data_IF_698300512006
#
_entry.id   IF_698300512006
#
_cell.length_a   1.000
_cell.length_b   1.000
_cell.length_c   1.000
_cell.angle_alpha   90.00
_cell.angle_beta   90.00
_cell.angle_gamma   90.00
#
_symmetry.space_group_name_H-M   'P 1'
#
loop_
_entity.id
_entity.type
_entity.pdbx_description
1 polymer ?
#
# COMPACT_ATOMS: atom_id res chain seq x y z
N UNK A 1 54.10 -4.97 -40.24
CA UNK A 1 53.78 -4.27 -41.51
C UNK A 1 52.44 -4.35 -42.01
N UNK A 2 51.26 -3.35 -42.25
CA UNK A 2 50.90 -2.29 -43.13
C UNK A 2 50.19 -1.08 -42.49
N UNK A 3 50.72 -0.12 -42.30
CA UNK A 3 49.99 1.22 -42.28
C UNK A 3 48.97 1.47 -43.39
N UNK A 4 47.54 1.71 -43.28
CA UNK A 4 47.24 2.81 -44.04
C UNK A 4 46.45 4.12 -43.22
N UNK A 5 46.94 5.24 -43.92
CA UNK A 5 46.37 6.91 -42.88
C UNK A 5 45.51 6.89 -44.60
N UNK A 6 44.31 7.70 -43.92
CA UNK A 6 43.94 9.22 -44.34
C UNK A 6 42.97 9.84 -43.55
N UNK A 7 43.87 11.34 -43.31
CA UNK A 7 42.63 12.34 -43.62
C UNK A 7 41.11 12.36 -43.54
N UNK A 8 40.39 12.83 -42.54
CA UNK A 8 39.66 13.84 -42.82
C UNK A 8 39.10 14.95 -41.69
N UNK A 9 40.10 16.31 -41.79
CA UNK A 9 40.30 17.32 -40.73
C UNK A 9 38.66 18.03 -41.08
N UNK A 10 37.95 18.14 -40.52
CA UNK A 10 36.31 18.72 -40.42
C UNK A 10 36.43 19.67 -39.62
N UNK A 11 36.69 21.07 -39.52
CA UNK A 11 36.89 21.86 -38.74
C UNK A 11 35.36 22.73 -38.54
N UNK A 12 34.48 21.43 -37.78
CA UNK A 12 32.91 22.70 -37.36
C UNK A 12 33.50 23.86 -36.70
N UNK A 13 32.79 24.79 -36.85
CA UNK A 13 32.92 26.23 -36.23
C UNK A 13 32.54 26.19 -34.94
N UNK A 14 33.43 26.54 -33.95
CA UNK A 14 32.93 26.74 -32.44
C UNK A 14 31.72 27.75 -31.94
N UNK A 15 31.13 28.10 -32.74
CA UNK A 15 30.29 29.31 -32.94
C UNK A 15 28.67 28.88 -32.95
N UNK A 16 28.48 27.47 -33.30
CA UNK A 16 27.33 27.34 -33.65
C UNK A 16 26.41 26.19 -32.46
N UNK A 17 27.36 26.14 -31.52
CA UNK A 17 27.04 25.36 -29.98
C UNK A 17 26.37 26.34 -28.97
N UNK A 18 26.67 27.08 -28.79
CA UNK A 18 25.92 28.44 -27.76
C UNK A 18 24.64 28.79 -28.43
N UNK A 19 24.24 29.16 -29.31
CA UNK A 19 23.03 29.04 -30.43
C UNK A 19 22.23 28.42 -29.94
N UNK A 20 22.50 26.89 -30.25
CA UNK A 20 21.56 26.48 -30.30
C UNK A 20 20.95 25.55 -29.02
N UNK A 21 21.75 25.79 -27.75
CA UNK A 21 21.28 25.80 -26.44
C UNK A 21 20.45 27.08 -25.70
N UNK A 22 20.68 28.26 -26.51
CA UNK A 22 19.60 29.15 -26.37
C UNK A 22 18.53 29.37 -26.73
N UNK A 23 18.68 28.64 -28.25
CA UNK A 23 17.08 28.25 -28.81
C UNK A 23 16.46 27.24 -27.79
N UNK A 24 17.11 26.00 -27.42
CA UNK A 24 16.53 25.33 -26.90
C UNK A 24 16.17 25.37 -26.06
N UNK A 25 16.28 25.73 -24.81
CA UNK A 25 15.89 26.78 -23.93
C UNK A 25 14.86 27.56 -23.88
N UNK A 26 15.03 28.62 -24.67
CA UNK A 26 13.68 29.24 -25.04
C UNK A 26 12.27 28.89 -25.68
N UNK A 27 12.12 27.87 -26.24
CA UNK A 27 11.41 27.07 -26.74
C UNK A 27 10.66 26.05 -25.56
N UNK A 28 11.87 25.35 -24.68
CA UNK A 28 11.53 25.06 -23.38
C UNK A 28 10.73 25.62 -22.21
N UNK A 29 11.14 27.31 -21.96
CA UNK A 29 10.67 28.00 -21.48
C UNK A 29 9.66 28.46 -21.94
N UNK A 30 9.13 29.08 -23.04
CA UNK A 30 7.56 29.22 -23.79
C UNK A 30 6.75 28.01 -23.62
N UNK A 31 7.40 26.25 -23.94
CA UNK A 31 6.24 25.57 -23.48
C UNK A 31 5.65 25.47 -22.27
N UNK A 32 6.99 25.44 -21.20
CA UNK A 32 5.94 25.46 -19.70
C UNK A 32 5.67 26.68 -19.36
N UNK A 33 6.00 27.93 -20.42
CA UNK A 33 4.77 29.11 -19.75
C UNK A 33 3.74 28.89 -20.61
N UNK A 34 3.38 28.49 -21.67
CA UNK A 34 2.23 27.75 -22.46
C UNK A 34 1.51 26.62 -21.57
N UNK A 35 2.12 25.44 -21.36
CA UNK A 35 1.24 24.55 -20.56
C UNK A 35 1.07 25.36 -19.13
N UNK A 36 1.58 26.15 -18.60
CA UNK A 36 1.44 26.90 -17.23
C UNK A 36 -0.19 27.90 -17.36
N UNK A 37 -0.68 28.40 -18.93
CA UNK A 37 -1.18 29.45 -19.27
C UNK A 37 -2.74 28.55 -19.76
N UNK A 38 -2.42 27.19 -19.99
CA UNK A 38 -4.05 26.63 -20.66
C UNK A 38 -4.25 26.03 -19.12
N UNK A 39 -3.72 26.25 -18.09
CA UNK A 39 -4.20 25.71 -16.81
C UNK A 39 -4.84 26.43 -15.74
N UNK A 40 -4.63 28.03 -16.15
CA UNK A 40 -5.12 28.77 -15.68
C UNK A 40 -6.47 29.08 -16.43
N UNK A 41 -7.05 29.04 -17.27
CA UNK A 41 -8.06 29.35 -18.06
C UNK A 41 -9.49 28.65 -17.63
N UNK A 42 -9.49 27.58 -17.15
CA UNK A 42 -10.22 26.53 -17.03
C UNK A 42 -10.83 26.74 -15.85
N UNK A 43 -10.60 27.56 -15.06
CA UNK A 43 -10.87 28.00 -13.63
C UNK A 43 -11.82 29.42 -13.26
N UNK A 44 -12.07 30.15 -14.43
CA UNK A 44 -12.65 31.55 -14.22
C UNK A 44 -13.45 31.78 -15.00
N UNK A 45 -14.33 30.80 -15.70
CA UNK A 45 -15.77 31.29 -16.62
C UNK A 45 -16.51 30.50 -15.93
N UNK A 46 -16.70 30.04 -14.76
CA UNK A 46 -18.33 30.11 -13.93
C UNK A 46 -18.62 31.00 -12.77
N UNK A 47 -17.73 32.02 -12.69
CA UNK A 47 -18.36 33.30 -11.62
C UNK A 47 -18.82 34.26 -12.22
N UNK A 48 -19.93 34.11 -13.10
CA UNK A 48 -20.63 35.44 -13.33
C UNK A 48 -22.02 34.84 -13.60
N UNK A 49 -22.73 34.76 -12.54
CA UNK A 49 -24.25 35.02 -12.49
C UNK A 49 -24.44 34.76 -11.00
N UNK A 50 -24.14 35.93 -10.68
CA UNK A 50 -25.60 36.75 -9.95
C UNK A 50 -25.80 36.80 -8.00
N UNK A 51 -26.21 37.77 -7.72
CA UNK A 51 -25.99 38.30 -6.26
C UNK A 51 -26.95 37.79 -5.28
N UNK A 52 -26.54 37.76 -3.95
CA UNK A 52 -27.80 38.02 -3.06
C UNK A 52 -27.58 37.15 -1.91
N UNK A 53 -27.41 37.96 -0.54
CA UNK A 53 -27.20 37.66 0.78
C UNK A 53 -27.80 36.65 1.29
N UNK A 54 -27.33 35.23 2.14
CA UNK A 54 -28.01 35.31 3.33
C UNK A 54 -26.89 34.19 4.39
N UNK A 55 -26.68 34.91 5.26
CA UNK A 55 -26.16 34.46 6.22
C UNK A 55 -26.81 33.50 7.09
N UNK A 56 -26.97 32.08 7.21
CA UNK A 56 -27.61 31.26 7.67
C UNK A 56 -26.21 30.20 8.87
N UNK A 57 -26.83 30.18 9.51
CA UNK A 57 -25.94 28.88 10.31
C UNK A 57 -25.64 27.33 9.83
N UNK A 58 -24.64 26.86 9.49
CA UNK A 58 -24.60 25.71 8.72
C UNK A 58 -24.16 24.80 10.37
N UNK A 59 -24.92 24.32 11.35
CA UNK A 59 -24.95 23.52 12.28
C UNK A 59 -23.47 22.50 12.19
N UNK A 60 -22.61 22.02 12.91
CA UNK A 60 -21.53 21.37 13.22
C UNK A 60 -22.06 20.31 13.09
N UNK A 61 -21.89 18.97 11.77
CA UNK A 61 -22.29 17.96 11.84
C UNK A 61 -21.13 17.11 12.42
N UNK A 62 -21.56 16.17 12.97
CA UNK A 62 -20.70 14.88 13.54
C UNK A 62 -19.47 14.48 12.32
N UNK A 63 -18.52 14.15 12.98
CA UNK A 63 -17.38 13.36 12.53
C UNK A 63 -17.84 12.42 11.92
N UNK A 64 -17.82 12.43 10.48
CA UNK A 64 -17.52 11.09 9.81
C UNK A 64 -18.84 10.97 9.38
N UNK A 65 -20.34 12.05 8.98
CA UNK A 65 -21.25 11.30 7.68
C UNK A 65 -21.13 12.24 6.49
N UNK A 66 -20.84 11.58 5.37
CA UNK A 66 -20.94 12.02 4.11
C UNK A 66 -22.40 12.27 4.32
N UNK A 67 -22.68 13.12 3.46
CA UNK A 67 -24.29 13.39 2.68
C UNK A 67 -25.50 12.73 2.85
N UNK A 68 -24.91 11.09 2.95
CA UNK A 68 -26.10 10.13 2.15
C UNK A 68 -26.06 9.02 3.58
N UNK A 69 -25.43 9.58 4.64
CA UNK A 69 -25.20 8.01 5.73
C UNK A 69 -24.24 7.30 5.77
N UNK A 70 -23.50 7.43 4.70
CA UNK A 70 -22.36 6.61 4.42
C UNK A 70 -20.81 7.28 5.24
N UNK A 71 -20.80 6.11 6.43
CA UNK A 71 -19.68 6.49 7.33
C UNK A 71 -17.86 6.09 6.13
N UNK A 72 -17.11 6.84 6.58
CA UNK A 72 -15.58 6.90 5.09
C UNK A 72 -15.31 7.32 6.62
N UNK A 73 -13.98 6.22 6.76
CA UNK A 73 -12.88 6.34 7.82
C UNK A 73 -11.48 5.57 7.17
N UNK A 74 -10.18 5.67 7.76
CA UNK A 74 -9.20 5.20 7.18
C UNK A 74 -8.30 4.76 8.09
N UNK A 75 -6.98 3.73 7.82
CA UNK A 75 -6.36 3.21 8.26
C UNK A 75 -4.73 2.99 7.62
N UNK A 76 -3.61 3.52 8.06
CA UNK A 76 -2.46 3.48 7.69
C UNK A 76 -1.88 2.15 8.62
N UNK A 77 -0.92 0.91 7.48
CA UNK A 77 -0.39 0.27 7.71
C UNK A 77 1.17 0.36 7.18
N UNK A 78 1.98 0.34 8.21
CA UNK A 78 3.47 0.08 7.77
C UNK A 78 3.74 -1.50 7.40
N UNK A 79 4.58 -1.66 6.42
CA UNK A 79 4.85 -3.08 6.47
C UNK A 79 6.20 -3.13 6.28
N UNK A 80 6.65 -3.19 7.56
CA UNK A 80 8.26 -3.24 7.73
C UNK A 80 9.07 -4.55 7.08
N UNK A 81 9.58 -5.09 6.08
CA UNK A 81 9.89 -5.72 5.30
C UNK A 81 11.53 -5.75 5.06
N UNK A 82 12.47 -7.00 4.68
CA UNK A 82 14.32 -7.18 4.93
C UNK A 82 14.38 -5.91 3.95
N UNK A 83 13.75 -6.11 2.74
CA UNK A 83 14.20 -5.30 1.56
C UNK A 83 13.71 -3.20 1.38
N UNK A 84 12.79 -3.64 1.92
CA UNK A 84 12.04 -2.08 1.67
C UNK A 84 10.78 -1.61 3.29
N UNK A 85 10.93 -1.07 3.49
CA UNK A 85 9.43 -0.23 3.89
C UNK A 85 8.52 0.89 3.38
N UNK A 86 7.23 -0.11 3.49
CA UNK A 86 6.16 0.38 2.64
C UNK A 86 4.99 1.22 3.84
N UNK A 87 4.25 1.95 3.26
CA UNK A 87 3.36 2.55 3.75
C UNK A 87 1.57 2.27 3.00
N UNK A 88 1.01 1.97 3.43
CA UNK A 88 -0.40 1.54 2.79
C UNK A 88 -1.36 2.42 3.54
N UNK A 89 -2.00 3.57 2.85
CA UNK A 89 -2.93 4.02 3.55
C UNK A 89 -4.49 3.81 2.87
N UNK A 90 -5.34 3.35 3.23
CA UNK A 90 -6.55 2.84 2.77
C UNK A 90 -7.70 3.73 3.43
N UNK A 91 -8.62 4.05 2.74
CA UNK A 91 -9.84 4.53 2.78
C UNK A 91 -10.98 3.32 2.31
N UNK A 92 -11.89 4.01 3.76
CA UNK A 92 -13.20 2.86 3.59
C UNK A 92 -14.76 3.51 3.60
N UNK A 93 -15.25 2.97 3.03
CA UNK A 93 -16.31 3.44 3.04
C UNK A 93 -17.81 2.51 3.47
N UNK A 94 -18.55 2.70 4.28
CA UNK A 94 -19.75 2.02 5.29
C UNK A 94 -20.87 2.34 4.64
N UNK A 95 -21.60 1.67 3.91
CA UNK A 95 -23.52 1.84 3.82
C UNK A 95 -23.87 1.35 5.40
N UNK A 96 -24.77 2.17 6.09
CA UNK A 96 -25.37 1.83 7.08
C UNK A 96 -25.92 0.10 7.54
N UNK A 97 -25.38 -0.68 8.35
CA UNK A 97 -25.57 -2.01 8.21
C UNK A 97 -25.06 -3.09 7.76
N UNK A 98 -24.09 -2.54 6.52
CA UNK A 98 -23.56 -3.32 5.77
C UNK A 98 -22.34 -3.37 5.51
N UNK A 99 -21.34 -4.31 5.55
CA UNK A 99 -19.83 -4.35 5.16
C UNK A 99 -18.58 -3.29 4.43
N UNK A 100 -18.05 -2.58 5.66
CA UNK A 100 -17.32 -1.66 4.63
C UNK A 100 -16.35 -1.78 3.50
N UNK A 101 -16.58 -1.03 2.43
CA UNK A 101 -15.70 -1.35 0.92
C UNK A 101 -14.64 -0.70 1.51
N UNK A 102 -13.11 -1.33 0.56
CA UNK A 102 -12.32 -0.38 0.04
C UNK A 102 -12.51 0.62 -1.00
N UNK A 103 -12.45 2.24 -0.83
CA UNK A 103 -12.31 2.86 -1.65
C UNK A 103 -11.19 3.37 -2.49
N UNK A 104 -9.98 3.52 -1.58
CA UNK A 104 -8.97 3.91 -2.08
C UNK A 104 -7.74 3.65 -1.69
N UNK A 105 -6.45 2.89 -1.91
CA UNK A 105 -5.12 2.87 -1.43
C UNK A 105 -4.32 3.44 -1.92
N UNK A 106 -3.89 4.59 -0.74
CA UNK A 106 -2.10 5.42 -1.14
C UNK A 106 -1.11 4.37 -0.84
N UNK A 107 0.13 4.17 -1.32
CA UNK A 107 0.78 3.10 -1.84
C UNK A 107 2.41 3.54 -2.12
N UNK A 108 3.17 3.61 -1.04
CA UNK A 108 4.41 4.35 -0.61
C UNK A 108 5.55 3.36 -0.09
N UNK A 109 6.77 2.83 -0.87
CA UNK A 109 8.08 2.03 -0.73
C UNK A 109 9.15 2.80 -0.45
N UNK A 110 10.16 2.76 0.48
CA UNK A 110 11.32 3.39 0.37
C UNK A 110 12.73 1.86 0.93
N UNK A 111 13.47 2.15 0.11
CA UNK A 111 14.67 1.55 0.30
C UNK A 111 15.84 1.99 0.93
N UNK A 112 16.72 1.75 1.60
CA UNK A 112 16.55 0.13 2.66
C UNK A 112 15.45 0.04 3.37
N UNK A 113 15.19 -1.26 3.80
CA UNK A 113 14.07 -1.20 4.48
C UNK A 113 14.34 -1.51 6.16
N UNK A 114 13.44 -0.96 7.30
CA UNK A 114 13.99 -0.93 8.30
C UNK A 114 15.24 -1.58 9.32
N UNK A 115 14.95 -3.18 8.93
CA UNK A 115 16.44 -3.51 9.55
C UNK A 115 17.37 -3.45 9.22
N UNK A 116 17.90 -2.70 7.82
CA UNK A 116 18.97 -1.89 7.79
C UNK A 116 19.61 -0.87 8.63
N UNK A 117 18.60 -0.59 9.19
CA UNK A 117 18.94 0.41 10.26
C UNK A 117 19.52 -0.31 11.65
N UNK A 118 19.43 -1.17 11.85
CA UNK A 118 19.53 -1.78 13.57
C UNK A 118 20.51 -1.58 14.01
N UNK A 119 21.44 -1.17 13.39
CA UNK A 119 22.63 -0.54 14.10
C UNK A 119 23.09 0.91 14.60
N UNK A 120 22.43 1.57 13.44
CA UNK A 120 21.80 2.90 13.91
C UNK A 120 20.32 3.35 14.08
N UNK A 121 19.75 3.25 15.15
CA UNK A 121 18.47 3.07 15.03
C UNK A 121 17.72 4.72 14.94
N UNK A 122 18.82 5.85 15.37
CA UNK A 122 18.03 7.55 14.91
C UNK A 122 17.77 7.70 13.48
N UNK A 123 18.58 6.45 12.58
CA UNK A 123 18.65 6.89 11.61
C UNK A 123 16.97 6.52 10.55
N UNK A 124 16.65 5.69 11.24
CA UNK A 124 15.19 5.08 11.09
C UNK A 124 14.28 6.00 11.32
N UNK A 125 14.25 6.92 11.84
CA UNK A 125 13.26 7.44 12.04
C UNK A 125 13.33 8.57 11.14
N UNK A 126 13.90 8.81 9.98
CA UNK A 126 13.46 9.64 9.14
C UNK A 126 12.80 9.22 8.18
N UNK A 127 13.18 7.55 7.81
CA UNK A 127 12.29 7.33 6.33
C UNK A 127 11.17 6.93 7.07
N UNK A 128 10.74 6.55 8.67
CA UNK A 128 9.02 6.37 8.98
C UNK A 128 8.27 8.18 8.87
N UNK A 129 9.29 8.95 9.31
CA UNK A 129 8.68 10.12 8.74
C UNK A 129 8.54 10.90 7.62
N UNK A 130 9.10 10.38 6.44
CA UNK A 130 8.89 10.94 5.53
C UNK A 130 7.76 9.57 4.83
N UNK A 131 7.00 8.16 5.33
CA UNK A 131 5.97 7.84 5.25
C UNK A 131 4.77 7.87 5.71
N UNK A 132 5.18 9.01 7.16
CA UNK A 132 4.46 9.77 7.63
C UNK A 132 3.64 10.62 7.10
N UNK A 133 4.54 11.50 6.26
CA UNK A 133 4.13 12.30 5.79
C UNK A 133 3.41 12.38 4.55
N UNK A 134 3.37 11.07 3.53
CA UNK A 134 2.55 10.57 2.38
C UNK A 134 1.06 10.97 3.72
N UNK A 135 1.12 9.80 4.36
CA UNK A 135 -0.08 9.83 5.01
C UNK A 135 -0.96 11.04 5.61
N UNK A 136 -0.02 12.39 6.19
CA UNK A 136 -0.70 13.28 6.14
C UNK A 136 -1.61 14.10 4.92
N UNK A 137 -0.68 14.11 3.79
CA UNK A 137 -1.11 14.45 2.75
C UNK A 137 -2.15 14.11 1.84
N UNK A 138 -2.25 12.87 2.32
CA UNK A 138 -3.39 11.49 1.86
C UNK A 138 -4.74 11.76 2.75
N UNK A 139 -4.87 11.84 3.84
CA UNK A 139 -5.89 12.02 4.85
C UNK A 139 -6.10 13.18 5.21
N UNK A 140 -7.07 13.53 4.96
CA UNK A 140 -7.84 15.21 5.29
C UNK A 140 -7.52 15.14 6.99
N UNK A 141 -7.35 16.69 7.66
CA UNK A 141 -6.78 16.91 8.84
C UNK A 141 -7.99 16.25 10.24
N UNK A 142 -8.67 16.37 9.78
CA UNK A 142 -10.29 16.06 10.89
C UNK A 142 -10.03 14.51 10.80
N UNK A 143 -9.41 13.72 10.57
CA UNK A 143 -9.70 12.77 10.28
C UNK A 143 -8.65 11.55 10.87
N UNK A 144 -7.32 12.54 11.28
CA UNK A 144 -6.13 12.40 11.51
C UNK A 144 -6.14 11.54 13.11
N UNK A 145 -7.27 11.88 14.00
CA UNK A 145 -7.41 11.53 15.78
C UNK A 145 -8.02 10.39 15.17
N UNK A 146 -8.88 9.89 14.10
CA UNK A 146 -9.19 8.93 14.30
C UNK A 146 -9.30 7.74 13.81
N UNK A 147 -7.79 7.97 12.77
CA UNK A 147 -7.35 7.09 11.96
C UNK A 147 -6.34 5.89 12.49
N UNK A 148 -6.61 4.89 13.08
CA UNK A 148 -5.39 4.14 13.03
C UNK A 148 -4.22 4.09 12.42
N UNK A 149 -3.06 3.62 13.02
CA UNK A 149 -1.56 4.01 12.55
C UNK A 149 -0.82 2.91 13.29
N UNK A 150 -0.53 1.54 12.70
CA UNK A 150 0.43 0.46 12.40
C UNK A 150 1.28 0.10 11.91
N UNK A 151 2.30 -0.41 12.67
CA UNK A 151 3.61 -0.69 11.95
C UNK A 151 3.39 -2.41 12.10
N UNK A 152 3.76 -3.25 11.26
CA UNK A 152 4.03 -4.90 11.37
C UNK A 152 5.11 -5.22 10.66
N UNK A 153 6.58 -5.36 11.61
CA UNK A 153 7.66 -6.05 10.98
C UNK A 153 7.44 -7.25 10.26
N UNK A 154 8.05 -8.30 9.24
CA UNK A 154 7.77 -9.76 8.59
C UNK A 154 9.59 -9.82 9.00
N UNK A 155 9.50 -11.02 7.89
CA UNK A 155 10.75 -12.01 8.69
C UNK A 155 12.23 -11.12 8.58
N UNK A 156 12.21 -10.39 7.97
CA UNK A 156 13.52 -9.65 7.92
C UNK A 156 13.86 -8.91 9.66
N UNK A 157 13.07 -9.00 10.22
CA UNK A 157 13.27 -7.77 11.56
C UNK A 157 12.95 -9.29 12.61
N UNK A 158 12.50 -10.49 12.13
CA UNK A 158 12.47 -11.52 12.91
C UNK A 158 13.98 -12.54 13.09
N UNK A 159 14.55 -11.88 12.10
CA UNK A 159 15.89 -12.53 12.09
C UNK A 159 16.89 -11.68 12.73
N UNK A 160 16.80 -10.75 12.82
CA UNK A 160 17.51 -9.17 14.11
C UNK A 160 17.99 -10.02 15.63
N UNK A 161 18.60 -9.98 16.02
CA UNK A 161 18.83 -9.97 17.75
C UNK A 161 17.63 -9.47 18.35
N UNK A 162 17.35 -10.00 19.09
CA UNK A 162 16.14 -9.67 19.96
C UNK A 162 16.02 -8.22 20.38
N UNK A 163 17.11 -7.90 20.77
CA UNK A 163 17.22 -6.16 21.58
C UNK A 163 17.59 -5.73 20.53
N UNK A 164 18.28 -5.22 19.53
CA UNK A 164 18.21 -4.67 18.15
C UNK A 164 16.89 -4.12 17.88
N UNK A 165 15.73 -5.72 17.65
CA UNK A 165 15.33 -5.34 16.76
C UNK A 165 13.87 -4.87 18.04
N UNK A 166 13.72 -5.12 18.97
CA UNK A 166 13.63 -4.07 20.41
C UNK A 166 13.66 -2.46 20.22
N UNK A 167 14.92 -2.49 20.13
CA UNK A 167 15.19 -0.53 20.23
C UNK A 167 14.84 -0.24 18.92
N UNK A 168 14.69 -0.76 17.90
CA UNK A 168 14.36 0.02 16.46
C UNK A 168 12.83 -0.38 16.44
N UNK A 169 12.15 -0.86 17.01
CA UNK A 169 10.58 -0.81 17.24
C UNK A 169 9.96 -0.35 17.81
N UNK A 170 10.81 -0.06 19.23
CA UNK A 170 10.65 0.73 19.92
C UNK A 170 10.81 2.45 20.16
N UNK A 171 11.98 2.62 19.02
CA UNK A 171 12.28 4.00 18.27
C UNK A 171 11.27 4.26 16.93
N UNK A 172 10.34 3.75 16.66
CA UNK A 172 9.71 3.53 15.61
C UNK A 172 7.91 3.54 16.36
N UNK A 173 7.96 2.98 17.72
CA UNK A 173 6.84 3.74 18.64
C UNK A 173 6.67 5.15 19.07
N UNK A 174 7.72 5.57 19.44
CA UNK A 174 8.24 6.79 20.07
C UNK A 174 7.50 8.01 18.57
N UNK A 175 8.33 7.55 17.31
CA UNK A 175 7.60 8.43 16.20
C UNK A 175 6.46 8.22 16.21
N UNK A 176 5.85 6.95 16.21
CA UNK A 176 4.14 6.84 15.95
C UNK A 176 3.52 7.77 16.83
N UNK A 177 4.12 7.50 18.16
CA UNK A 177 3.14 8.61 19.31
C UNK A 177 3.16 10.29 19.43
N UNK A 178 4.42 10.33 18.73
CA UNK A 178 4.52 12.09 18.25
C UNK A 178 3.60 12.11 16.92
N UNK A 179 3.10 11.61 16.36
CA UNK A 179 2.10 11.54 15.34
C UNK A 179 0.94 12.05 15.31
N UNK A 180 -0.13 12.61 14.47
CA UNK A 180 -1.13 12.80 15.19
C UNK A 180 -2.44 12.35 14.82
N UNK A 181 -1.94 10.51 14.29
CA UNK A 181 -2.48 9.62 14.27
C UNK A 181 -2.67 8.71 15.72
N UNK A 182 -4.20 8.16 15.47
CA UNK A 182 -4.84 6.98 16.78
C UNK A 182 -3.49 5.91 16.72
N UNK A 183 -2.72 5.88 17.52
CA UNK A 183 -2.15 5.00 18.12
C UNK A 183 -2.40 4.30 19.37
N UNK A 184 -2.23 2.74 19.35
CA UNK A 184 -2.91 1.98 20.22
C UNK A 184 -1.52 1.33 21.03
N UNK A 185 -1.57 0.39 22.20
CA UNK A 185 -0.38 0.01 22.83
C UNK A 185 0.44 -0.91 21.77
N UNK A 186 -0.57 -1.53 21.03
CA UNK A 186 0.68 -3.05 20.46
C UNK A 186 0.10 -2.69 18.55
N UNK A 187 0.41 -1.25 18.25
CA UNK A 187 0.87 -0.01 17.06
C UNK A 187 1.73 -0.32 16.12
N UNK A 188 2.69 -1.33 16.66
CA UNK A 188 4.50 -1.58 16.59
C UNK A 188 4.18 -3.25 16.97
N UNK A 189 4.88 -4.07 16.23
CA UNK A 189 4.75 -5.46 16.56
C UNK A 189 5.46 -6.23 15.18
N UNK A 190 6.25 -7.43 15.95
CA UNK A 190 6.78 -8.20 15.12
C UNK A 190 5.32 -9.32 14.78
N UNK A 191 5.17 -8.92 13.73
CA UNK A 191 4.00 -10.31 12.86
C UNK A 191 4.81 -11.55 13.22
N UNK A 192 4.04 -12.73 13.59
CA UNK A 192 4.72 -14.31 13.34
C UNK A 192 3.93 -14.62 12.09
N UNK A 193 4.79 -15.74 11.22
CA UNK A 193 4.12 -16.24 9.81
C UNK A 193 3.08 -16.33 9.85
N UNK A 194 1.76 -17.09 10.93
CA UNK A 194 0.77 -17.72 11.22
C UNK A 194 -0.39 -16.50 10.73
N UNK A 195 -0.24 -15.69 11.41
CA UNK A 195 -0.95 -14.09 11.59
C UNK A 195 -0.84 -13.34 10.11
N UNK A 196 0.77 -13.26 9.64
CA UNK A 196 0.86 -12.66 8.70
C UNK A 196 0.16 -13.70 7.09
N UNK A 197 -0.35 -15.39 6.99
CA UNK A 197 -1.30 -16.19 6.47
C UNK A 197 -2.76 -16.10 6.81
N UNK A 198 -3.09 -15.27 8.44
CA UNK A 198 -4.73 -15.11 8.42
C UNK A 198 -4.74 -13.49 7.70
N UNK A 199 -4.00 -12.72 7.87
CA UNK A 199 -4.36 -11.50 7.02
C UNK A 199 -4.41 -10.95 5.47
N UNK A 200 -3.15 -12.54 5.16
CA UNK A 200 -3.60 -12.79 3.43
C UNK A 200 -5.10 -13.50 3.54
N UNK A 201 -5.68 -13.87 3.80
CA UNK A 201 -6.86 -14.55 3.85
C UNK A 201 -7.98 -13.52 4.23
N UNK A 202 -7.96 -12.94 5.09
CA UNK A 202 -8.75 -11.73 5.58
C UNK A 202 -9.09 -10.66 4.50
N UNK A 203 -7.92 -10.22 3.68
CA UNK A 203 -7.35 -9.77 2.84
C UNK A 203 -8.15 -10.04 1.18
N UNK A 204 -7.90 -11.41 0.81
CA UNK A 204 -8.23 -12.17 -0.14
C UNK A 204 -10.16 -11.71 -0.06
N UNK A 205 -10.67 -12.32 1.39
CA UNK A 205 -12.05 -12.64 1.32
C UNK A 205 -12.92 -10.98 1.31
N UNK A 206 -11.90 -9.74 2.11
CA UNK A 206 -12.79 -8.26 2.17
C UNK A 206 -12.39 -7.90 0.57
N UNK A 207 -11.71 -8.06 -0.01
CA UNK A 207 -11.66 -7.10 -1.37
C UNK A 207 -12.66 -7.77 -2.21
N UNK A 208 -13.12 -9.06 -2.56
CA UNK A 208 -13.91 -10.08 -2.94
C UNK A 208 -15.47 -9.12 -3.95
N UNK A 209 -15.26 -8.44 -4.25
CA UNK A 209 -16.20 -8.12 -5.40
C UNK A 209 -16.25 -8.93 -6.63
N UNK A 210 -17.64 -9.61 -7.27
CA UNK A 210 -17.58 -10.73 -7.61
C UNK A 210 -17.28 -10.75 -9.34
N UNK A 211 -17.07 -9.84 -10.24
CA UNK A 211 -17.31 -9.52 -11.79
C UNK A 211 -15.65 -10.05 -12.20
N UNK A 212 -14.24 -10.38 -11.46
CA UNK A 212 -13.72 -10.64 -12.29
C UNK A 212 -12.44 -11.96 -11.57
N UNK A 213 -12.90 -12.40 -10.89
CA UNK A 213 -12.34 -13.70 -9.70
C UNK A 213 -12.27 -14.79 -10.78
N UNK A 214 -11.69 -15.67 -10.43
CA UNK A 214 -12.18 -17.11 -10.87
C UNK A 214 -12.48 -17.55 -8.77
N UNK A 215 -13.44 -18.81 -9.49
CA UNK A 215 -13.63 -19.81 -8.09
C UNK A 215 -12.83 -20.86 -7.69
N UNK A 216 -12.14 -20.98 -7.13
CA UNK A 216 -11.63 -22.20 -6.51
C UNK A 216 -12.30 -23.23 -5.98
N UNK A 217 -12.61 -24.50 -5.57
CA UNK A 217 -12.78 -25.27 -4.59
C UNK A 217 -11.74 -25.65 -3.51
N UNK A 218 -11.60 -25.59 -2.21
CA UNK A 218 -10.31 -26.53 -1.93
C UNK A 218 -9.65 -27.57 -2.31
N UNK A 219 -10.99 -28.20 -2.27
CA UNK A 219 -10.21 -29.49 -3.20
C UNK A 219 -9.71 -29.61 -4.52
N UNK A 220 -9.87 -29.04 -5.04
CA UNK A 220 -9.32 -28.65 -6.26
C UNK A 220 -7.27 -28.33 -6.03
N UNK A 221 -6.71 -27.92 -5.07
CA UNK A 221 -5.71 -28.26 -4.34
C UNK A 221 -4.82 -29.41 -4.32
N UNK A 222 -5.95 -30.11 -3.92
CA UNK A 222 -5.64 -31.20 -3.85
C UNK A 222 -5.63 -32.29 -4.85
N UNK A 223 -6.36 -31.92 -6.26
CA UNK A 223 -6.94 -32.55 -7.12
C UNK A 223 -5.35 -32.34 -7.84
N UNK A 224 -4.58 -31.25 -8.16
CA UNK A 224 -3.49 -30.17 -8.49
C UNK A 224 -2.46 -30.68 -8.15
N UNK A 225 -2.59 -31.08 -6.81
CA UNK A 225 -1.89 -31.82 -6.10
C UNK A 225 -1.41 -32.88 -6.27
N UNK A 226 -1.83 -33.92 -6.50
CA UNK A 226 -1.75 -35.21 -6.87
C UNK A 226 -1.84 -35.38 -8.34
N UNK A 227 -2.27 -34.46 -9.25
CA UNK A 227 -1.75 -34.66 -10.28
C UNK A 227 -0.32 -34.06 -10.98
N UNK A 228 0.01 -33.02 -10.00
CA UNK A 228 1.45 -32.39 -10.13
C UNK A 228 2.43 -32.89 -10.11
N UNK A 229 2.24 -34.37 -8.67
CA UNK A 229 3.12 -35.05 -7.91
C UNK A 229 3.03 -36.56 -8.98
N UNK A 230 2.46 -37.01 -9.45
CA UNK A 230 1.84 -37.95 -10.64
C UNK A 230 2.71 -37.36 -11.47
N UNK A 231 2.63 -36.24 -11.95
CA UNK A 231 3.03 -36.04 -13.41
C UNK A 231 4.32 -35.36 -14.03
N UNK A 232 5.33 -35.26 -12.75
CA UNK A 232 6.71 -34.45 -12.50
C UNK A 232 7.51 -34.68 -13.11
N UNK A 233 7.84 -36.28 -13.65
CA UNK A 233 8.74 -36.86 -14.27
C UNK A 233 8.52 -36.99 -15.80
N UNK A 234 7.23 -36.51 -16.36
CA UNK A 234 7.02 -36.57 -17.61
C UNK A 234 6.16 -35.48 -18.39
N UNK A 235 6.22 -34.39 -17.45
CA UNK A 235 6.05 -32.91 -17.54
C UNK A 235 6.52 -31.86 -16.67
N UNK A 236 8.09 -31.90 -16.90
CA UNK A 236 8.75 -30.62 -16.75
C UNK A 236 8.42 -29.45 -16.66
N UNK A 237 7.34 -28.95 -17.38
CA UNK A 237 6.80 -27.79 -17.46
C UNK A 237 5.96 -26.91 -16.18
N UNK A 238 6.06 -27.72 -15.58
CA UNK A 238 5.17 -27.18 -14.16
C UNK A 238 5.74 -26.77 -13.36
N UNK A 239 7.13 -26.72 -13.45
CA UNK A 239 8.10 -26.06 -12.71
C UNK A 239 8.64 -27.29 -11.90
N UNK A 240 9.85 -27.09 -10.83
CA UNK A 240 10.68 -28.13 -10.01
C UNK A 240 10.16 -28.53 -8.10
N UNK A 241 9.21 -27.47 -8.08
CA UNK A 241 8.60 -27.23 -6.83
C UNK A 241 6.81 -27.41 -6.55
N UNK A 242 6.22 -27.31 -7.87
CA UNK A 242 5.20 -27.25 -8.07
C UNK A 242 4.20 -28.34 -7.30
N UNK A 243 4.76 -29.83 -6.83
CA UNK A 243 3.69 -30.40 -6.07
C UNK A 243 4.39 -30.35 -4.71
N UNK A 244 5.18 -29.52 -4.20
CA UNK A 244 5.41 -29.63 -2.92
C UNK A 244 4.73 -27.92 -2.94
N UNK A 245 4.59 -27.26 -3.57
CA UNK A 245 3.76 -25.83 -3.14
C UNK A 245 2.35 -26.03 -3.07
N UNK A 246 2.02 -26.60 -4.24
CA UNK A 246 0.11 -27.94 -4.21
C UNK A 246 0.15 -28.30 -3.10
N UNK A 247 0.73 -29.14 -2.95
CA UNK A 247 0.84 -30.06 -1.28
C UNK A 247 0.99 -28.86 -0.32
N UNK A 248 1.47 -28.29 0.23
CA UNK A 248 2.23 -27.47 0.83
C UNK A 248 0.57 -26.83 1.13
N UNK A 249 0.14 -26.05 0.16
CA UNK A 249 -1.41 -25.08 0.07
C UNK A 249 -2.56 -26.25 0.36
N UNK A 250 -2.37 -27.07 0.17
CA UNK A 250 -3.88 -28.26 0.46
C UNK A 250 -3.57 -28.66 1.77
N UNK A 251 -2.40 -28.73 2.36
CA UNK A 251 -2.05 -29.10 3.76
C UNK A 251 -2.44 -27.40 4.82
N UNK A 252 -2.26 -26.95 4.41
CA UNK A 252 -2.25 -25.65 5.24
C UNK A 252 -3.61 -25.84 5.38
N UNK A 253 -4.29 -25.07 4.08
CA UNK A 253 -6.05 -24.98 4.07
C UNK A 253 -6.96 -26.16 5.10
N UNK A 254 -6.38 -27.80 4.86
CA UNK A 254 -6.98 -28.01 5.60
C UNK A 254 -7.09 -27.79 7.41
N UNK A 255 -5.21 -27.59 7.32
CA UNK A 255 -5.10 -27.30 9.18
C UNK A 255 -6.34 -26.07 9.57
N UNK A 256 -5.98 -25.49 8.56
CA UNK A 256 -7.37 -24.08 8.67
C UNK A 256 -9.16 -24.29 8.85
N UNK A 257 -8.87 -25.99 8.70
CA UNK A 257 -10.20 -26.21 8.64
C UNK A 257 -11.51 -26.19 7.80
N UNK A 258 -11.02 -25.78 6.67
CA UNK A 258 -11.49 -25.40 5.36
C UNK A 258 -12.23 -26.67 4.91
N UNK A 259 -13.31 -26.77 4.62
CA UNK A 259 -14.28 -28.30 4.33
C UNK A 259 -13.67 -28.41 3.09
N UNK A 260 -13.38 -29.47 1.86
CA UNK A 260 -12.72 -29.64 0.36
C UNK A 260 -14.20 -28.71 -0.21
N UNK A 261 -15.15 -28.70 0.40
CA UNK A 261 -15.95 -28.17 -0.42
C UNK A 261 -16.29 -26.55 -0.57
N UNK A 262 -15.28 -25.56 0.24
CA UNK A 262 -15.56 -24.26 0.60
C UNK A 262 -15.15 -23.67 -1.38
N UNK A 263 -15.88 -23.41 -1.50
CA UNK A 263 -15.20 -22.16 -2.73
C UNK A 263 -14.12 -20.62 -2.02
N UNK A 264 -12.83 -20.94 -2.42
CA UNK A 264 -12.25 -19.75 -2.28
C UNK A 264 -11.89 -18.78 -3.51
N UNK A 265 -12.07 -17.40 -3.69
CA UNK A 265 -11.99 -16.89 -4.43
C UNK A 265 -10.49 -15.76 -4.51
N UNK A 266 -10.06 -16.16 -5.93
CA UNK A 266 -8.46 -15.75 -6.08
C UNK A 266 -8.41 -14.43 -6.73
N UNK A 267 -7.47 -13.52 -6.21
CA UNK A 267 -7.22 -12.15 -7.13
C UNK A 267 -5.89 -11.54 -6.78
N UNK A 268 -5.20 -11.76 -7.73
CA UNK A 268 -3.69 -10.50 -7.55
C UNK A 268 -4.48 -9.14 -7.39
N UNK A 269 -5.03 -8.65 -7.54
CA UNK A 269 -5.48 -7.08 -7.31
C UNK A 269 -6.91 -6.63 -7.65
N UNK A 270 -7.36 -5.50 -6.19
CA UNK A 270 -8.84 -5.40 -6.89
C UNK A 270 -8.92 -4.13 -7.08
N UNK A 271 -9.46 -3.25 -7.97
CA UNK A 271 -9.37 -1.93 -8.30
C UNK A 271 -8.06 -1.37 -8.78
N UNK A 272 -7.15 -2.33 -9.05
CA UNK A 272 -5.71 -1.53 -9.07
C UNK A 272 -4.85 -1.85 -7.77
N UNK A 273 -5.43 -2.23 -6.51
CA UNK A 273 -5.54 -2.21 -5.28
C UNK A 273 -4.24 -3.71 -5.44
N UNK A 274 -3.12 -3.32 -4.42
CA UNK A 274 -2.44 -4.90 -4.43
C UNK A 274 -2.66 -5.87 -3.45
N UNK A 275 -3.39 -6.74 -3.69
CA UNK A 275 -3.81 -8.01 -2.39
C UNK A 275 -2.68 -8.28 -1.51
N UNK A 276 -2.64 -6.94 -0.68
CA UNK A 276 -1.14 -7.34 0.48
C UNK A 276 -1.79 -8.01 2.27
N UNK A 277 -1.36 -8.40 2.32
CA UNK A 277 -1.64 -9.03 3.80
C UNK A 277 -1.83 -7.53 4.75
N UNK A 278 -1.54 -6.28 4.49
CA UNK A 278 -1.46 -5.09 5.04
C UNK A 278 -3.26 -4.44 5.17
N UNK A 279 -3.48 -4.78 4.29
CA UNK A 279 -5.12 -4.30 4.61
C UNK A 279 -5.82 -5.46 5.52
N UNK A 280 -6.46 -6.79 4.94
CA UNK A 280 -6.41 -7.75 6.48
C UNK A 280 -6.14 -7.15 7.75
N UNK A 281 -4.62 -7.07 7.71
CA UNK A 281 -3.99 -6.73 8.77
C UNK A 281 -4.24 -5.43 9.83
N UNK A 282 -4.89 -4.21 8.69
CA UNK A 282 -4.92 -3.33 9.02
C UNK A 282 -6.60 -3.12 9.52
N UNK A 283 -7.67 -3.46 8.83
CA UNK A 283 -9.12 -4.40 9.11
C UNK A 283 -9.25 -4.68 10.05
N UNK A 284 -8.35 -5.87 10.19
CA UNK A 284 -8.93 -6.77 11.86
C UNK A 284 -8.11 -5.69 12.79
N UNK A 285 -7.32 -5.17 12.57
CA UNK A 285 -7.05 -3.49 13.93
C UNK A 285 -7.92 -2.55 14.01
N UNK A 286 -8.56 -1.97 13.25
CA UNK A 286 -9.50 -1.35 13.50
C UNK A 286 -10.82 -1.87 13.88
N UNK A 287 -11.38 -3.30 14.00
CA UNK A 287 -12.40 -3.82 13.81
C UNK A 287 -12.28 -4.77 15.37
N UNK A 288 -10.71 -4.82 15.86
CA UNK A 288 -10.49 -5.08 17.30
C UNK A 288 -10.01 -3.56 18.21
N UNK A 289 -9.98 -2.18 17.95
CA UNK A 289 -10.25 -1.11 18.38
C UNK A 289 -11.70 -0.97 18.71
N UNK A 290 -12.29 -0.84 17.84
CA UNK A 290 -14.25 -0.95 18.05
C UNK A 290 -14.97 -1.58 18.98
N UNK A 291 -14.41 -3.40 18.84
CA UNK A 291 -15.05 -3.86 20.03
C UNK A 291 -14.33 -3.59 21.27
N UNK A 292 -13.08 -2.48 21.88
CA UNK A 292 -13.11 -2.57 23.04
C UNK A 292 -13.69 -1.31 23.55
N UNK A 293 -13.98 -0.17 22.14
CA UNK A 293 -14.88 0.75 22.69
C UNK A 293 -16.17 0.70 22.80
N UNK A 294 -16.78 -0.99 22.81
CA UNK A 294 -18.46 -1.50 22.78
C UNK A 294 -18.65 -2.42 23.69
N UNK A 295 -17.77 -2.54 25.26
CA UNK A 295 -18.11 -3.71 25.17
C UNK A 295 -19.53 -3.73 26.12
N UNK A 296 -19.67 -5.02 25.55
CA UNK A 296 -20.87 -5.72 25.64
C UNK A 296 -21.82 -5.11 26.84
N UNK A 297 -22.82 -4.09 26.75
CA UNK A 297 -23.91 -4.08 27.59
C UNK A 297 -24.94 -4.97 27.83
#
# INVERSE_FOLDING_TARGET
MRKISNHGSLRVAKVAYPLGLCVGLFIYVAYIKWHRATTTQAFFSITRAAPGAQWGQQAHSPLGTAADGHEVFYGIMFDAGSTGTRVHIFQFTRPPRETPTLTHETFKALKPGLSAYADDVEKSAQGIQELLDVAKQDIPFDFWKATPLVLKATAGLRLLPGEKAQKLLQKVKEVFKASPFLVGDDCVSIMNGTDEGVSAWITINFLTDAEKGGSLVVGDFEIAAKYVCRTLETQPQSGPFACMDLTYVSLLLQEFGFPRSKVLKLTRKIDNVETSWALGAIFHYIDSLNRQKSPAS
#
